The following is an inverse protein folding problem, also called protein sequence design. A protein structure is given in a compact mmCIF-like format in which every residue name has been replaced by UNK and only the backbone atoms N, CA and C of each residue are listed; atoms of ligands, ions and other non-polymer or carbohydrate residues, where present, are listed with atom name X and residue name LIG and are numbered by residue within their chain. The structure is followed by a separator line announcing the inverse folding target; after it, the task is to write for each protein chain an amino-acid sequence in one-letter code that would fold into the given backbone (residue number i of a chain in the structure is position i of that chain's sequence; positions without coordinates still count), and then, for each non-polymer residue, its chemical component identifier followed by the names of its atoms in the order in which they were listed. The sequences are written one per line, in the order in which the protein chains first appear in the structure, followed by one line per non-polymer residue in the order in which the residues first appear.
data_IF_092586418204
#
_entry.id   IF_092586418204
#
_cell.length_a   1.000
_cell.length_b   1.000
_cell.length_c   1.000
_cell.angle_alpha   90.00
_cell.angle_beta   90.00
_cell.angle_gamma   90.00
#
_symmetry.space_group_name_H-M   'P 1'
#
loop_
_entity.id
_entity.type
_entity.pdbx_description
1 polymer ?
#
# COMPACT_ATOMS: atom_id res chain seq x y z
N UNK A 1 1.52 18.73 -27.61
CA UNK A 1 2.71 17.78 -28.08
C UNK A 1 4.25 17.70 -27.59
N UNK A 2 4.52 17.20 -26.66
CA UNK A 2 5.96 17.18 -26.10
C UNK A 2 6.73 16.84 -26.74
N UNK A 3 7.78 18.21 -26.39
CA UNK A 3 9.08 18.41 -27.64
C UNK A 3 10.36 17.55 -27.37
N UNK A 4 10.11 16.29 -26.54
CA UNK A 4 11.67 15.03 -26.57
C UNK A 4 10.51 14.19 -27.61
N UNK A 5 9.71 14.31 -28.46
CA UNK A 5 9.14 12.80 -29.48
C UNK A 5 9.56 13.70 -30.57
N UNK A 6 10.05 15.00 -30.88
CA UNK A 6 10.26 15.98 -31.81
C UNK A 6 12.15 15.95 -31.90
N UNK A 7 12.95 15.57 -30.65
CA UNK A 7 14.27 15.77 -30.58
C UNK A 7 14.94 14.15 -30.53
N UNK A 8 13.89 13.18 -30.32
CA UNK A 8 14.40 11.99 -30.82
C UNK A 8 15.08 11.42 -29.47
N UNK A 9 15.06 12.20 -28.53
CA UNK A 9 15.29 11.42 -26.93
C UNK A 9 14.62 10.34 -26.21
N UNK A 10 15.19 8.91 -27.28
CA UNK A 10 14.46 7.89 -26.27
C UNK A 10 14.67 7.50 -24.94
N UNK A 11 15.48 8.22 -24.06
CA UNK A 11 15.96 7.69 -23.00
C UNK A 11 14.74 8.23 -22.18
N UNK A 12 14.62 9.81 -22.26
CA UNK A 12 13.41 10.58 -21.64
C UNK A 12 11.96 10.07 -22.01
N UNK A 13 11.82 9.71 -22.75
CA UNK A 13 10.66 9.05 -23.34
C UNK A 13 10.30 7.88 -22.39
N UNK A 14 11.30 7.26 -22.18
CA UNK A 14 11.25 5.62 -21.92
C UNK A 14 10.82 5.58 -20.01
N UNK A 15 11.74 6.73 -19.90
CA UNK A 15 11.83 6.98 -18.34
C UNK A 15 10.00 7.39 -18.10
N UNK A 16 9.16 8.43 -18.64
CA UNK A 16 8.31 9.09 -18.63
C UNK A 16 7.13 7.64 -18.80
N UNK A 17 7.73 6.55 -19.85
CA UNK A 17 6.43 5.65 -19.89
C UNK A 17 6.35 4.47 -18.62
N UNK A 18 7.96 4.61 -18.34
CA UNK A 18 8.12 3.84 -17.02
C UNK A 18 7.15 4.58 -16.00
N UNK A 19 7.02 5.47 -15.78
CA UNK A 19 6.69 6.47 -14.41
C UNK A 19 5.45 6.24 -14.68
N UNK A 20 4.28 6.40 -15.63
CA UNK A 20 2.98 6.79 -16.30
C UNK A 20 2.38 5.07 -15.69
N UNK A 21 3.67 4.09 -16.21
CA UNK A 21 3.47 2.64 -16.25
C UNK A 21 2.61 1.86 -14.65
N UNK A 22 4.19 2.62 -13.69
CA UNK A 22 3.90 2.54 -12.17
C UNK A 22 2.73 3.37 -11.60
N UNK A 23 2.03 4.82 -12.18
CA UNK A 23 1.03 5.11 -11.98
C UNK A 23 0.15 4.49 -11.75
N UNK A 24 -0.28 4.23 -13.48
CA UNK A 24 -1.32 3.28 -13.83
C UNK A 24 -1.79 2.38 -12.82
N UNK A 25 -0.36 1.36 -12.57
CA UNK A 25 -0.51 0.10 -11.97
C UNK A 25 -0.73 0.17 -10.15
N UNK A 26 0.05 1.57 -9.51
CA UNK A 26 -0.73 2.03 -8.53
C UNK A 26 -2.18 1.99 -8.55
N UNK A 27 -2.14 2.94 -9.49
CA UNK A 27 -3.78 3.15 -9.66
C UNK A 27 -4.94 2.21 -9.38
N UNK A 28 -4.52 1.05 -10.51
CA UNK A 28 -5.38 -0.36 -10.74
C UNK A 28 -5.48 -1.27 -9.38
N UNK A 29 -4.30 -0.75 -8.26
CA UNK A 29 -4.48 -1.82 -7.04
C UNK A 29 -4.94 -1.15 -6.08
N UNK A 30 -5.12 0.34 -6.09
CA UNK A 30 -6.05 1.37 -5.14
C UNK A 30 -7.36 0.55 -5.07
N UNK A 31 -7.71 0.93 -6.85
CA UNK A 31 -9.17 0.73 -7.00
C UNK A 31 -9.58 -0.75 -6.85
N UNK A 32 -8.69 -1.87 -7.07
CA UNK A 32 -8.99 -2.90 -6.38
C UNK A 32 -8.86 -3.27 -5.65
N UNK A 33 -8.56 -2.79 -4.29
CA UNK A 33 -8.13 -3.15 -3.06
C UNK A 33 -9.27 -2.19 -2.79
N UNK A 34 -10.08 -1.45 -2.87
CA UNK A 34 -11.28 -0.92 -2.19
C UNK A 34 -12.45 -0.79 -2.83
N UNK A 35 -12.29 -1.78 -4.46
CA UNK A 35 -13.71 -1.82 -4.95
C UNK A 35 -14.13 -0.31 -5.54
N UNK A 36 -13.54 0.80 -5.24
CA UNK A 36 -14.13 1.96 -5.86
C UNK A 36 -12.75 2.87 -5.87
N UNK A 37 -12.75 4.24 -6.62
CA UNK A 37 -11.58 5.19 -6.37
C UNK A 37 -12.45 6.28 -5.77
N UNK A 38 -11.89 6.92 -5.06
CA UNK A 38 -12.36 7.88 -4.10
C UNK A 38 -11.43 9.37 -5.02
N UNK A 39 -12.42 10.10 -5.54
CA UNK A 39 -11.96 11.36 -6.19
C UNK A 39 -12.01 12.57 -4.69
N UNK A 40 -10.89 13.55 -4.58
CA UNK A 40 -11.17 14.32 -3.32
C UNK A 40 -10.74 15.66 -4.13
N UNK A 41 -11.68 16.49 -4.70
CA UNK A 41 -10.88 17.71 -5.37
C UNK A 41 -12.10 19.10 -4.69
N UNK A 42 -11.12 19.76 -3.60
CA UNK A 42 -12.03 21.21 -3.44
C UNK A 42 -13.20 20.13 -2.08
N UNK A 43 -14.52 20.75 -2.84
CA UNK A 43 -16.08 20.30 -2.28
C UNK A 43 -16.12 18.75 -2.63
N UNK A 44 -15.70 18.46 -3.80
CA UNK A 44 -16.06 17.13 -4.21
C UNK A 44 -15.02 15.80 -3.28
N UNK A 45 -16.15 15.10 -3.19
CA UNK A 45 -15.56 13.70 -2.39
C UNK A 45 -16.38 12.49 -2.91
N UNK A 46 -16.14 11.93 -4.42
CA UNK A 46 -16.85 10.74 -4.81
C UNK A 46 -16.34 9.40 -4.96
N UNK A 47 -17.24 8.49 -4.27
CA UNK A 47 -16.59 7.04 -4.87
C UNK A 47 -17.02 7.32 -6.27
N UNK A 48 -15.93 6.08 -7.02
CA UNK A 48 -16.35 6.02 -8.73
C UNK A 48 -15.90 4.58 -8.07
N UNK A 49 -16.58 3.61 -8.65
CA UNK A 49 -17.19 2.05 -8.25
C UNK A 49 -15.65 1.40 -9.68
N UNK A 50 -15.24 0.68 -9.01
CA UNK A 50 -13.69 0.09 -9.89
C UNK A 50 -14.22 -1.18 -10.50
N UNK A 51 -14.75 -1.51 -11.51
CA UNK A 51 -15.00 -2.71 -11.83
C UNK A 51 -14.13 -3.84 -12.06
N UNK A 52 -12.96 -3.04 -12.67
CA UNK A 52 -11.39 -3.47 -13.35
C UNK A 52 -11.22 -4.83 -12.20
N UNK A 53 -12.02 -5.11 -10.61
CA UNK A 53 -11.05 -5.83 -9.96
C UNK A 53 -11.12 -7.68 -10.74
N UNK A 54 -10.23 -8.18 -10.77
CA UNK A 54 -10.08 -9.67 -11.71
C UNK A 54 -10.31 -10.61 -10.48
N UNK A 55 -10.67 -12.05 -10.63
CA UNK A 55 -10.76 -12.95 -9.94
C UNK A 55 -9.74 -12.80 -9.20
N UNK A 56 -9.33 -13.21 -7.85
CA UNK A 56 -7.97 -13.32 -7.12
C UNK A 56 -7.69 -12.23 -7.00
N UNK A 57 -7.82 -11.05 -6.79
CA UNK A 57 -7.18 -10.11 -6.47
C UNK A 57 -7.76 -9.61 -5.27
N UNK A 58 -6.60 -9.01 -4.79
CA UNK A 58 -6.37 -8.80 -2.68
C UNK A 58 -7.67 -7.30 -2.63
N UNK A 59 -8.29 -7.99 -1.81
CA UNK A 59 -9.23 -6.93 -1.61
C UNK A 59 -8.79 -6.42 0.22
N UNK A 60 -9.10 -5.16 0.26
CA UNK A 60 -8.64 -4.64 1.98
C UNK A 60 -9.44 -5.34 2.98
N UNK A 61 -10.79 -5.88 2.51
CA UNK A 61 -11.13 -6.59 3.62
C UNK A 61 -10.62 -8.05 4.61
N UNK A 62 -9.79 -8.75 2.77
CA UNK A 62 -9.21 -10.35 3.31
C UNK A 62 -7.84 -9.81 3.64
N UNK A 63 -7.51 -8.67 3.28
CA UNK A 63 -5.50 -8.39 4.27
C UNK A 63 -6.01 -7.92 5.32
N UNK A 64 -6.93 -7.27 5.50
CA UNK A 64 -6.85 -6.62 7.09
C UNK A 64 -7.45 -7.53 8.23
N UNK A 65 -8.40 -8.53 7.23
CA UNK A 65 -8.99 -9.81 8.52
C UNK A 65 -7.85 -10.96 8.36
N UNK A 66 -7.19 -11.26 7.55
CA UNK A 66 -5.68 -11.70 7.73
C UNK A 66 -4.97 -11.81 8.28
N UNK A 67 -4.57 -10.56 8.40
CA UNK A 67 -3.93 -9.62 9.53
C UNK A 67 -4.10 -9.61 11.06
N UNK A 68 -5.68 -9.12 11.03
CA UNK A 68 -6.35 -9.42 12.42
C UNK A 68 -6.22 -10.76 12.83
N UNK A 69 -6.24 -12.08 12.04
CA UNK A 69 -6.69 -13.48 12.46
C UNK A 69 -5.10 -13.67 12.91
N UNK A 70 -3.64 -13.70 12.05
CA UNK A 70 -2.26 -13.82 12.49
C UNK A 70 -1.39 -13.11 12.81
N UNK A 71 -2.21 -11.83 14.07
CA UNK A 71 -1.52 -10.62 14.29
C UNK A 71 -0.36 -10.15 14.01
N UNK A 72 0.05 -10.21 12.59
CA UNK A 72 0.65 -10.15 11.66
C UNK A 72 0.99 -8.66 11.56
N UNK A 73 1.77 -8.14 11.43
CA UNK A 73 1.59 -6.13 11.27
C UNK A 73 1.59 -5.59 10.14
N UNK A 74 1.21 -4.87 9.39
CA UNK A 74 1.05 -4.49 8.19
C UNK A 74 1.44 -2.93 8.08
N UNK A 75 1.92 -2.53 6.58
CA UNK A 75 2.05 -1.64 5.76
C UNK A 75 0.80 -1.00 6.01
N UNK A 76 0.64 0.20 6.19
CA UNK A 76 -1.13 1.08 5.92
C UNK A 76 -0.06 2.30 5.20
N UNK A 77 -0.94 2.80 3.96
CA UNK A 77 -1.02 4.34 3.57
C UNK A 77 -2.14 4.71 4.18
N UNK A 78 -2.18 6.15 4.42
CA UNK A 78 -3.69 6.63 5.13
C UNK A 78 -4.17 8.33 4.66
N UNK A 79 -5.00 8.89 4.60
CA UNK A 79 -5.52 9.78 4.43
C UNK A 79 -5.37 10.39 2.87
N UNK A 80 -4.28 11.70 2.50
CA UNK A 80 -4.62 12.28 1.30
C UNK A 80 -4.02 10.67 0.11
N UNK A 81 -4.60 10.53 -1.19
CA UNK A 81 -4.07 10.06 -2.44
C UNK A 81 -2.05 9.80 -2.31
N UNK A 82 -1.90 8.73 -2.35
CA UNK A 82 -0.39 8.51 -2.26
C UNK A 82 0.10 9.14 -3.96
N UNK A 83 1.53 9.72 -3.77
CA UNK A 83 2.20 9.88 -4.56
C UNK A 83 2.68 8.68 -5.76
N UNK A 84 2.06 8.13 -6.87
CA UNK A 84 1.85 7.24 -7.20
C UNK A 84 2.93 6.87 -8.40
N UNK A 85 3.85 7.57 -7.95
CA UNK A 85 5.67 7.54 -8.24
C UNK A 85 5.91 6.31 -7.21
N UNK A 86 5.63 7.31 -6.15
CA UNK A 86 6.72 5.64 -4.74
C UNK A 86 4.53 6.00 -3.53
N UNK A 87 4.33 4.94 -3.85
CA UNK A 87 3.08 4.91 -2.95
C UNK A 87 2.66 5.10 -1.31
N UNK A 88 4.14 4.05 -1.11
CA UNK A 88 4.76 3.91 0.21
C UNK A 88 5.41 4.73 1.00
N UNK A 89 5.97 5.91 0.37
CA UNK A 89 6.87 6.60 0.85
C UNK A 89 6.25 7.55 2.30
N UNK A 90 4.47 7.13 2.59
CA UNK A 90 4.13 7.94 3.62
C UNK A 90 3.50 6.54 4.92
N UNK A 91 4.07 5.47 4.40
CA UNK A 91 3.61 4.03 5.33
C UNK A 91 3.87 4.07 6.47
N UNK A 92 2.73 3.32 6.99
CA UNK A 92 3.19 3.28 8.90
C UNK A 92 2.55 2.09 8.95
N UNK A 93 3.76 1.30 10.34
CA UNK A 93 3.46 0.36 10.37
C UNK A 93 2.65 0.04 11.33
N UNK A 94 1.45 -1.05 11.53
CA UNK A 94 0.67 -1.07 12.75
C UNK A 94 0.77 -2.26 12.70
N UNK A 95 -0.42 -3.00 14.03
CA UNK A 95 -0.80 -4.33 14.56
C UNK A 95 -2.27 -3.92 14.41
N UNK A 96 -3.10 -4.51 13.62
CA UNK A 96 -4.39 -4.18 13.76
C UNK A 96 -5.36 -5.01 14.91
N UNK A 97 -5.79 -4.60 15.75
CA UNK A 97 -6.55 -5.02 17.19
C UNK A 97 -8.32 -5.43 16.59
N UNK A 98 -8.49 -4.66 16.26
CA UNK A 98 -10.10 -4.86 15.83
C UNK A 98 -10.64 -4.56 14.86
N UNK A 99 -11.59 -4.98 13.65
CA UNK A 99 -12.01 -5.03 12.46
C UNK A 99 -13.27 -4.71 12.87
N UNK A 100 -13.87 -3.19 12.46
CA UNK A 100 -15.17 -3.04 12.40
C UNK A 100 -16.04 -2.84 10.94
N UNK A 101 -16.94 -2.71 10.82
CA UNK A 101 -18.00 -2.58 9.71
C UNK A 101 -17.35 -1.22 8.81
N UNK A 102 -17.48 -0.40 9.41
CA UNK A 102 -16.77 1.24 8.63
C UNK A 102 -15.44 1.70 9.39
N UNK A 103 -14.65 0.68 10.25
CA UNK A 103 -13.46 1.48 10.42
C UNK A 103 -12.58 0.16 10.95
N UNK A 104 -11.29 0.51 11.55
CA UNK A 104 -10.20 -0.38 12.26
C UNK A 104 -9.33 -0.01 13.35
N UNK A 105 -9.02 -0.41 14.14
CA UNK A 105 -8.64 -0.09 15.45
C UNK A 105 -7.55 -1.03 15.44
N UNK A 106 -6.50 0.10 15.50
CA UNK A 106 -4.89 -0.48 15.41
C UNK A 106 -4.22 -0.40 16.11
N UNK A 107 -2.93 -0.57 16.76
CA UNK A 107 -1.95 -0.20 17.40
C UNK A 107 -0.81 0.40 16.43
N UNK A 108 -0.15 1.71 16.68
CA UNK A 108 1.36 1.83 16.32
C UNK A 108 2.60 1.86 17.20
N UNK A 109 3.88 1.00 16.90
CA UNK A 109 4.52 1.24 18.09
C UNK A 109 4.68 3.01 19.29
N UNK A 110 4.80 2.95 20.34
CA UNK A 110 5.17 4.16 20.63
C UNK A 110 3.81 5.10 21.23
N UNK A 111 2.54 4.61 20.08
CA UNK A 111 1.31 5.65 20.14
C UNK A 111 0.05 4.58 20.62
N UNK A 112 -0.69 5.34 21.10
CA UNK A 112 -2.10 4.58 21.85
C UNK A 112 -2.90 4.33 20.25
N UNK A 113 -3.56 3.34 20.48
CA UNK A 113 -4.45 2.63 19.56
C UNK A 113 -5.39 3.63 19.08
N UNK A 114 -5.63 3.56 18.08
CA UNK A 114 -6.58 4.24 17.50
C UNK A 114 -7.40 4.45 16.04
N UNK A 115 -8.66 4.43 16.01
CA UNK A 115 -9.73 3.91 15.06
C UNK A 115 -9.30 5.13 13.67
N UNK A 116 -9.01 3.99 12.00
CA UNK A 116 -9.13 4.45 11.12
C UNK A 116 -9.92 4.02 10.34
N UNK A 117 -10.76 4.68 9.21
CA UNK A 117 -11.59 4.69 8.90
C UNK A 117 -11.43 3.86 7.50
N UNK A 118 -12.04 2.90 7.34
CA UNK A 118 -11.81 2.24 5.81
C UNK A 118 -11.52 3.09 4.42
N UNK A 119 -12.28 3.89 4.34
CA UNK A 119 -12.42 4.91 3.30
C UNK A 119 -11.09 5.47 3.36
N UNK A 120 -10.28 5.83 4.34
CA UNK A 120 -9.22 6.87 4.45
C UNK A 120 -7.51 5.88 4.38
N UNK A 121 -8.13 4.17 4.06
CA UNK A 121 -7.02 3.32 4.00
C UNK A 121 -6.18 3.49 1.73
N UNK A 122 -5.28 4.15 1.84
CA UNK A 122 -4.78 4.35 0.65
C UNK A 122 -4.29 2.84 0.29
N UNK A 123 -3.66 2.35 0.87
CA UNK A 123 -2.62 1.19 1.03
C UNK A 123 -2.64 0.12 2.03
N UNK A 124 -2.70 -0.72 1.35
CA UNK A 124 -2.33 -2.34 2.58
C UNK A 124 -1.54 -3.05 2.29
N UNK A 125 -0.31 -3.27 2.63
CA UNK A 125 0.30 -4.91 2.70
C UNK A 125 0.51 -5.54 3.96
N UNK A 126 1.05 -6.76 3.94
CA UNK A 126 2.02 -7.03 4.87
C UNK A 126 3.11 -6.68 5.02
N UNK A 127 3.78 -6.49 6.10
CA UNK A 127 4.82 -6.12 6.84
C UNK A 127 5.62 -6.80 5.95
N UNK A 128 6.66 -6.96 4.90
CA UNK A 128 7.72 -7.57 5.17
C UNK A 128 8.64 -7.39 6.34
N UNK A 129 8.14 -9.20 6.97
CA UNK A 129 9.20 -9.67 7.85
C UNK A 129 10.88 -8.91 7.70
N UNK A 130 11.55 -8.28 9.08
CA UNK A 130 12.49 -8.38 9.20
C UNK A 130 13.45 -9.41 9.02
N UNK A 131 13.34 -9.68 7.56
CA UNK A 131 14.72 -11.01 7.59
C UNK A 131 16.07 -10.21 7.89
N UNK A 132 16.43 -9.45 8.95
CA UNK A 132 17.29 -9.16 9.28
C UNK A 132 17.66 -9.57 10.21
N UNK A 133 16.77 -10.15 11.37
CA UNK A 133 17.26 -11.04 12.59
C UNK A 133 17.49 -11.95 12.25
N UNK A 134 16.95 -13.13 11.71
CA UNK A 134 17.27 -14.61 11.27
C UNK A 134 18.34 -15.02 10.56
N UNK A 135 18.68 -13.62 9.56
CA UNK A 135 19.83 -14.02 9.23
C UNK A 135 21.63 -13.89 9.71
N UNK A 136 21.29 -12.68 10.66
CA UNK A 136 22.36 -12.63 12.37
C UNK A 136 22.58 -13.80 13.22
N UNK A 137 21.44 -14.28 13.76
CA UNK A 137 21.36 -15.87 14.36
C UNK A 137 21.90 -16.47 13.94
N UNK A 138 21.47 -17.15 11.94
CA UNK A 138 21.74 -18.19 11.71
C UNK A 138 23.55 -18.35 11.04
N UNK A 139 23.70 -17.55 11.05
CA UNK A 139 25.20 -16.83 11.14
C UNK A 139 25.87 -16.93 12.69
N UNK A 140 25.64 -16.14 13.51
CA UNK A 140 26.02 -16.50 14.78
C UNK A 140 26.36 -18.03 14.90
N UNK A 141 25.20 -19.24 14.50
CA UNK A 141 25.07 -20.46 15.28
C UNK A 141 25.17 -21.01 14.43
N UNK A 142 25.85 -20.92 12.56
CA UNK A 142 27.10 -21.96 12.35
C UNK A 142 28.46 -21.69 12.78
N UNK A 143 28.96 -20.39 12.98
CA UNK A 143 30.18 -20.37 13.64
C UNK A 143 30.52 -20.68 14.84
N UNK A 144 29.65 -20.82 15.94
CA UNK A 144 29.59 -21.56 16.90
C UNK A 144 29.43 -23.11 17.28
N UNK A 145 29.47 -23.47 15.53
CA UNK A 145 29.54 -25.17 15.05
C UNK A 145 30.43 -25.75 14.36
N UNK A 146 31.68 -24.87 13.97
CA UNK A 146 32.55 -24.87 13.43
C UNK A 146 34.06 -25.06 14.14
#
# INVERSE_FOLDING_TARGET
MAGYLVEGDHSKLARRLESDVKALYAFYHYGVLQGFVRLRWGFIDEGLTAEWALPGDVSLYRQLKSASETGTPIDLVIGVAPGWADPWSRARRVRILELRFNDVVVEEEGRAAFAIARHEIQAVRLAPEHTEQSATQDRAWREERG
#
